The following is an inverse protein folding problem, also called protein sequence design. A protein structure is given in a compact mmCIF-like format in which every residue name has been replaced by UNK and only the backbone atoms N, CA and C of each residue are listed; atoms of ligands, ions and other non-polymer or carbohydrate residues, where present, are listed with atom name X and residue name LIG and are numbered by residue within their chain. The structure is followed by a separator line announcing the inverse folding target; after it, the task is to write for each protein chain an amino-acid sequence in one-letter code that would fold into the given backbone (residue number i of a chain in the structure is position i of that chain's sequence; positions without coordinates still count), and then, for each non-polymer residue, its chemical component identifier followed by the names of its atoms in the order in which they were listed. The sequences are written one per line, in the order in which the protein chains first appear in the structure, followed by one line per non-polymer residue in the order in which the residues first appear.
data_IF_196561152198
#
_entry.id   IF_196561152198
#
_cell.length_a   1.000
_cell.length_b   1.000
_cell.length_c   1.000
_cell.angle_alpha   90.00
_cell.angle_beta   90.00
_cell.angle_gamma   90.00
#
_symmetry.space_group_name_H-M   'P 1'
#
loop_
_entity.id
_entity.type
_entity.pdbx_description
1 polymer ?
#
# COMPACT_ATOMS: atom_id res chain seq x y z
N UNK A 1 -63.56 -51.67 -26.18
CA UNK A 1 -63.94 -51.92 -25.34
C UNK A 1 -63.72 -51.44 -23.80
N UNK A 2 -64.50 -50.97 -22.98
CA UNK A 2 -64.78 -50.52 -21.51
C UNK A 2 -63.66 -48.95 -21.37
N UNK A 3 -64.47 -47.72 -21.30
CA UNK A 3 -65.54 -47.25 -20.42
C UNK A 3 -65.01 -46.73 -19.49
N UNK A 4 -65.12 -45.08 -19.38
CA UNK A 4 -65.62 -43.70 -18.31
C UNK A 4 -65.80 -44.71 -17.17
N UNK A 5 -65.58 -43.54 -16.41
CA UNK A 5 -66.50 -43.34 -15.45
C UNK A 5 -66.14 -41.65 -14.31
N UNK A 6 -66.11 -40.77 -14.47
CA UNK A 6 -66.34 -39.78 -13.16
C UNK A 6 -67.17 -40.23 -12.15
N UNK A 7 -67.12 -39.80 -10.90
CA UNK A 7 -68.33 -39.57 -10.31
C UNK A 7 -68.25 -38.13 -9.07
N UNK A 8 -68.82 -38.05 -8.43
CA UNK A 8 -68.28 -37.16 -7.01
C UNK A 8 -68.83 -36.79 -5.96
N UNK A 9 -68.62 -36.25 -4.97
CA UNK A 9 -69.04 -36.21 -3.96
C UNK A 9 -68.92 -37.18 -2.59
N UNK A 10 -68.97 -37.39 -1.35
CA UNK A 10 -68.98 -35.78 -0.41
C UNK A 10 -68.34 -35.98 0.81
N UNK A 11 -68.44 -34.74 1.10
CA UNK A 11 -67.68 -34.30 2.68
C UNK A 11 -68.01 -35.01 4.05
N UNK A 12 -67.36 -35.43 5.02
CA UNK A 12 -67.49 -34.48 5.93
C UNK A 12 -66.33 -34.22 6.75
N UNK A 13 -66.10 -32.99 7.53
CA UNK A 13 -66.22 -32.59 8.75
C UNK A 13 -64.88 -32.70 9.83
N UNK A 14 -64.46 -32.29 10.76
CA UNK A 14 -63.40 -31.84 11.18
C UNK A 14 -63.35 -32.53 12.56
N UNK A 15 -61.80 -32.74 12.93
CA UNK A 15 -61.38 -32.60 14.32
C UNK A 15 -60.09 -32.34 14.50
N UNK A 16 -59.37 -31.57 15.40
CA UNK A 16 -58.80 -30.54 15.58
C UNK A 16 -57.39 -31.67 16.64
N UNK A 17 -56.71 -31.60 16.39
CA UNK A 17 -55.59 -32.32 16.66
C UNK A 17 -54.69 -31.31 17.49
N UNK A 18 -54.88 -31.24 19.51
CA UNK A 18 -54.01 -31.00 20.17
C UNK A 18 -52.83 -31.51 20.62
N UNK A 19 -52.19 -30.95 21.51
CA UNK A 19 -50.72 -31.52 20.81
C UNK A 19 -49.81 -32.29 21.94
N UNK A 20 -48.81 -33.13 21.57
CA UNK A 20 -48.06 -34.44 21.99
C UNK A 20 -46.57 -33.35 22.61
N UNK A 21 -46.32 -33.65 23.45
CA UNK A 21 -45.21 -33.21 24.70
C UNK A 21 -44.01 -32.64 24.02
N UNK A 22 -43.07 -31.49 24.75
CA UNK A 22 -41.86 -31.49 24.78
C UNK A 22 -40.80 -32.16 25.27
N UNK A 23 -39.60 -32.34 23.54
CA UNK A 23 -38.51 -33.12 23.88
C UNK A 23 -37.86 -31.94 23.95
N UNK A 24 -36.70 -31.71 25.20
CA UNK A 24 -35.65 -30.57 24.93
C UNK A 24 -34.52 -31.54 24.64
N UNK A 25 -33.15 -30.41 24.76
CA UNK A 25 -32.15 -30.70 24.34
C UNK A 25 -31.16 -30.48 22.74
N UNK A 26 -31.33 -29.96 22.07
CA UNK A 26 -29.66 -30.46 21.48
C UNK A 26 -29.02 -28.92 21.71
N UNK A 27 -28.26 -28.61 22.31
CA UNK A 27 -27.17 -27.23 22.98
C UNK A 27 -26.74 -26.56 21.21
N UNK A 28 -27.06 -25.01 21.29
CA UNK A 28 -26.74 -24.50 20.01
C UNK A 28 -25.54 -24.04 20.30
N UNK A 29 -24.51 -24.13 19.72
CA UNK A 29 -22.92 -23.78 19.49
C UNK A 29 -23.43 -22.13 19.12
N UNK A 30 -23.13 -21.65 20.00
CA UNK A 30 -23.10 -19.85 20.05
C UNK A 30 -22.08 -19.30 19.56
N UNK A 31 -21.88 -19.02 18.42
CA UNK A 31 -20.82 -18.06 17.99
C UNK A 31 -20.50 -17.44 18.44
N UNK A 32 -19.29 -16.98 18.97
CA UNK A 32 -18.42 -15.98 19.80
C UNK A 32 -18.67 -14.84 19.04
N UNK A 33 -19.74 -14.46 19.01
CA UNK A 33 -19.74 -12.67 18.79
C UNK A 33 -17.83 -11.89 18.77
N UNK A 34 -17.51 -12.09 17.50
CA UNK A 34 -16.11 -10.81 17.90
C UNK A 34 -16.50 -9.92 18.02
N UNK A 35 -15.78 -9.62 18.92
CA UNK A 35 -16.50 -7.87 19.92
C UNK A 35 -15.17 -7.13 18.70
N UNK A 36 -15.65 -6.69 17.92
CA UNK A 36 -15.54 -5.39 16.88
C UNK A 36 -14.56 -4.67 17.92
N UNK A 37 -13.56 -4.60 17.88
CA UNK A 37 -12.16 -3.57 18.88
C UNK A 37 -13.18 -1.95 18.76
N UNK A 38 -12.99 -1.63 19.83
CA UNK A 38 -13.72 -0.10 19.52
C UNK A 38 -12.30 0.38 19.19
N UNK A 39 -12.96 1.22 17.85
CA UNK A 39 -11.79 2.47 17.25
C UNK A 39 -11.44 3.51 18.57
N UNK A 40 -9.89 3.42 17.87
CA UNK A 40 -9.41 4.81 18.85
C UNK A 40 -9.79 5.65 19.08
N UNK A 41 -9.64 7.02 19.78
CA UNK A 41 -10.56 8.20 19.90
C UNK A 41 -9.18 8.85 18.95
N UNK A 42 -9.93 10.23 18.38
CA UNK A 42 -8.71 10.59 17.16
C UNK A 42 -7.93 11.62 17.41
N UNK A 43 -6.41 11.27 18.26
CA UNK A 43 -5.22 12.28 18.40
C UNK A 43 -5.33 11.29 20.06
N UNK A 44 -6.12 10.70 20.14
CA UNK A 44 -5.91 9.81 22.07
C UNK A 44 -4.81 8.84 22.09
N UNK A 45 -3.75 9.00 20.85
CA UNK A 45 -2.17 8.30 21.51
C UNK A 45 -1.13 8.98 20.16
N UNK A 46 0.14 8.73 21.23
CA UNK A 46 1.42 8.82 20.66
C UNK A 46 1.36 10.38 21.21
N UNK A 47 2.81 10.83 20.29
CA UNK A 47 3.36 12.28 20.22
C UNK A 47 2.25 13.60 19.51
N UNK A 48 2.78 14.35 19.99
CA UNK A 48 2.30 15.82 19.18
C UNK A 48 3.57 16.05 18.23
N UNK A 49 3.38 16.74 17.50
CA UNK A 49 4.16 17.38 16.00
C UNK A 49 5.37 17.75 16.78
N UNK A 50 5.05 18.49 17.48
CA UNK A 50 6.57 19.31 18.25
C UNK A 50 7.38 18.73 19.12
N UNK A 51 6.76 17.50 19.99
CA UNK A 51 7.33 16.51 20.52
C UNK A 51 8.31 15.68 19.84
N UNK A 52 8.09 15.45 18.54
CA UNK A 52 8.65 14.50 17.75
C UNK A 52 10.44 14.91 17.97
N UNK A 53 10.74 15.71 17.88
CA UNK A 53 12.07 16.37 17.77
C UNK A 53 12.81 16.95 18.98
N UNK A 54 12.07 16.39 20.29
CA UNK A 54 12.02 16.97 21.33
C UNK A 54 12.63 15.94 22.24
N UNK A 55 13.36 16.26 23.05
CA UNK A 55 14.25 14.94 24.09
C UNK A 55 15.44 15.01 23.23
N UNK A 56 16.71 14.27 24.54
CA UNK A 56 18.00 13.59 24.14
C UNK A 56 17.79 12.27 23.83
N UNK A 57 18.20 11.95 22.49
CA UNK A 57 18.26 10.81 22.24
C UNK A 57 19.08 9.90 23.14
N UNK A 58 18.76 8.62 23.13
CA UNK A 58 19.24 7.27 24.24
C UNK A 58 20.72 7.43 23.98
N UNK A 59 21.81 6.41 24.41
CA UNK A 59 23.08 6.55 24.42
C UNK A 59 23.30 5.48 23.11
N UNK A 60 22.30 4.61 23.05
CA UNK A 60 22.48 3.32 21.90
C UNK A 60 22.01 3.87 21.01
N UNK A 61 21.33 5.20 20.49
CA UNK A 61 20.98 5.51 19.50
C UNK A 61 21.98 6.75 18.70
N UNK A 62 23.07 7.50 20.03
CA UNK A 62 23.84 7.93 19.44
C UNK A 62 25.19 7.06 20.00
N UNK A 63 25.35 6.26 19.72
CA UNK A 63 26.24 5.20 19.26
C UNK A 63 25.95 5.11 17.81
N UNK A 64 24.83 4.31 17.22
CA UNK A 64 24.25 4.54 16.19
C UNK A 64 24.72 5.47 15.05
N UNK A 65 23.92 6.94 15.52
CA UNK A 65 24.63 7.83 14.97
C UNK A 65 26.36 8.45 14.38
N UNK A 66 27.27 7.74 15.66
CA UNK A 66 28.66 7.50 15.21
C UNK A 66 29.27 6.67 14.47
N UNK A 67 28.23 5.32 14.50
CA UNK A 67 28.69 4.22 13.79
C UNK A 67 28.60 5.08 12.46
N UNK A 68 26.83 5.15 11.85
CA UNK A 68 26.93 6.30 10.48
C UNK A 68 28.26 6.60 10.59
N UNK A 69 28.80 7.69 10.93
CA UNK A 69 29.61 8.59 10.18
C UNK A 69 31.21 8.07 10.31
N UNK A 70 31.19 6.88 11.23
CA UNK A 70 32.61 6.27 11.03
C UNK A 70 32.19 5.45 9.59
N UNK A 71 31.26 5.10 9.31
CA UNK A 71 30.64 3.89 8.27
C UNK A 71 31.25 4.74 7.12
N UNK A 72 31.20 6.23 6.54
CA UNK A 72 31.27 7.16 5.70
C UNK A 72 29.88 7.65 5.86
N UNK A 73 29.00 7.48 6.28
CA UNK A 73 27.78 8.01 5.75
C UNK A 73 27.71 9.47 6.93
N UNK A 74 25.86 9.84 7.45
CA UNK A 74 25.96 11.17 7.98
C UNK A 74 24.57 11.30 8.48
N UNK A 75 24.22 11.59 9.53
CA UNK A 75 22.92 11.60 10.21
C UNK A 75 22.32 12.70 10.06
N UNK A 76 21.64 12.88 9.16
CA UNK A 76 20.49 14.30 9.01
C UNK A 76 20.04 14.53 9.87
N UNK A 77 19.09 13.99 10.63
CA UNK A 77 17.98 14.15 11.64
C UNK A 77 17.99 12.75 12.65
N UNK A 78 17.67 13.00 14.11
CA UNK A 78 17.10 12.48 15.68
C UNK A 78 15.67 12.84 15.33
N UNK A 79 14.74 11.63 15.64
CA UNK A 79 13.42 11.78 15.90
C UNK A 79 12.79 11.03 16.69
N UNK A 80 11.61 11.11 17.21
CA UNK A 80 11.02 10.19 17.74
C UNK A 80 9.77 9.91 16.66
N UNK A 81 9.29 8.30 16.38
CA UNK A 81 8.34 7.63 15.85
C UNK A 81 6.95 8.31 16.92
N UNK A 82 6.04 9.11 15.85
CA UNK A 82 5.07 9.55 16.42
C UNK A 82 3.84 8.73 17.09
N UNK A 83 3.81 7.61 17.19
CA UNK A 83 3.08 6.42 17.53
C UNK A 83 3.34 6.13 19.19
N UNK A 84 4.67 5.20 19.04
CA UNK A 84 5.71 4.70 20.04
C UNK A 84 6.26 5.98 20.83
N UNK A 85 7.34 6.56 20.49
CA UNK A 85 7.99 7.76 20.72
C UNK A 85 9.36 7.03 20.95
N UNK A 86 9.64 6.06 19.70
CA UNK A 86 10.80 5.13 19.53
C UNK A 86 11.96 6.02 18.50
N UNK A 87 13.19 6.40 18.72
CA UNK A 87 13.96 7.19 18.52
C UNK A 87 14.45 6.46 17.22
N UNK A 88 14.23 7.36 15.95
CA UNK A 88 14.71 6.86 14.74
C UNK A 88 16.00 8.20 14.43
N UNK A 89 16.62 7.61 13.34
CA UNK A 89 17.73 8.69 12.37
C UNK A 89 17.24 8.53 11.01
N UNK A 90 16.98 10.06 10.69
CA UNK A 90 17.24 9.96 9.42
C UNK A 90 18.63 10.18 8.65
N UNK A 91 19.58 9.05 7.68
CA UNK A 91 20.23 9.27 7.80
C UNK A 91 20.90 9.28 6.16
N UNK A 92 22.04 10.02 5.37
CA UNK A 92 22.72 9.44 4.46
C UNK A 92 23.72 8.26 4.25
N UNK A 93 23.43 7.32 3.92
CA UNK A 93 24.69 6.32 3.69
C UNK A 93 25.22 6.04 2.53
N UNK A 94 26.64 5.69 2.47
CA UNK A 94 26.44 5.03 1.08
C UNK A 94 26.36 4.05 0.69
N UNK A 95 25.85 4.58 -0.86
CA UNK A 95 24.91 3.47 -1.84
C UNK A 95 25.54 2.08 -1.74
N UNK A 96 26.82 1.82 -1.78
CA UNK A 96 27.61 0.33 -1.78
C UNK A 96 27.57 0.02 -0.32
N UNK A 97 26.99 0.41 0.71
CA UNK A 97 26.83 -0.39 2.01
C UNK A 97 25.74 -0.74 2.76
N UNK A 98 24.76 -0.55 1.50
CA UNK A 98 23.19 -1.04 1.78
C UNK A 98 22.80 -2.05 1.27
N UNK A 99 21.97 -3.19 1.07
CA UNK A 99 22.18 -4.50 0.64
C UNK A 99 20.69 -4.61 1.33
N UNK A 100 20.18 -5.87 0.53
CA UNK A 100 18.69 -6.13 1.08
C UNK A 100 19.10 -6.94 2.03
N UNK A 101 17.65 -7.10 2.75
CA UNK A 101 17.75 -8.07 3.56
C UNK A 101 17.68 -9.79 3.07
N UNK A 102 17.83 -10.54 3.83
CA UNK A 102 18.03 -11.49 3.16
C UNK A 102 16.75 -12.54 2.56
N UNK A 103 15.77 -11.73 3.51
CA UNK A 103 14.52 -12.28 3.04
C UNK A 103 13.35 -11.90 2.13
N UNK A 104 13.82 -10.53 1.51
CA UNK A 104 13.06 -9.96 0.85
C UNK A 104 12.13 -10.68 -0.78
N UNK A 105 11.76 -10.10 -1.27
CA UNK A 105 11.04 -10.39 -2.56
C UNK A 105 12.12 -10.23 -3.41
N UNK A 106 11.96 -11.23 -4.40
CA UNK A 106 12.66 -11.00 -5.59
C UNK A 106 12.46 -9.58 -6.53
N UNK A 107 13.50 -8.83 -6.46
CA UNK A 107 13.04 -8.20 -7.52
C UNK A 107 12.70 -8.27 -8.93
N UNK A 108 11.77 -7.06 -9.32
CA UNK A 108 10.89 -7.36 -9.89
C UNK A 108 11.88 -5.91 -11.56
N UNK A 109 12.39 -6.56 -12.65
CA UNK A 109 13.59 -6.15 -13.51
C UNK A 109 12.51 -4.63 -14.02
N UNK A 110 11.46 -5.68 -14.58
CA UNK A 110 10.05 -4.40 -15.25
C UNK A 110 10.29 -3.22 -14.45
N UNK A 111 9.95 -3.25 -12.77
CA UNK A 111 9.50 -2.55 -11.92
C UNK A 111 10.60 -1.44 -11.43
N UNK A 112 11.77 -2.36 -11.54
CA UNK A 112 13.29 -1.27 -11.16
C UNK A 112 13.60 -0.64 -12.30
N UNK A 113 13.46 -1.25 -14.00
CA UNK A 113 13.67 -0.40 -14.67
C UNK A 113 13.16 1.19 -14.67
N UNK A 114 11.44 0.91 -14.22
CA UNK A 114 10.25 2.11 -14.52
C UNK A 114 10.98 3.03 -13.28
N UNK A 115 11.05 2.70 -12.11
CA UNK A 115 11.36 3.34 -10.61
C UNK A 115 13.10 4.35 -11.27
N UNK A 116 14.20 3.26 -11.72
CA UNK A 116 15.48 4.22 -12.13
C UNK A 116 14.60 5.43 -13.42
N UNK A 117 13.86 5.30 -14.33
CA UNK A 117 12.92 6.10 -15.73
C UNK A 117 12.79 7.22 -14.66
N UNK A 118 11.85 6.88 -13.60
CA UNK A 118 11.14 8.06 -12.76
C UNK A 118 12.40 8.71 -12.17
N UNK A 119 12.93 8.28 -11.14
CA UNK A 119 13.97 9.23 -10.60
C UNK A 119 14.75 9.63 -11.25
N UNK A 120 15.25 9.54 -12.33
CA UNK A 120 16.28 10.25 -13.88
C UNK A 120 15.85 11.67 -14.12
N UNK A 121 14.43 10.56 -14.36
CA UNK A 121 13.26 12.16 -15.17
C UNK A 121 13.30 13.08 -14.16
N UNK A 122 12.94 12.52 -12.85
CA UNK A 122 12.27 13.74 -11.82
C UNK A 122 13.69 14.62 -11.36
N UNK A 123 14.77 13.92 -11.48
CA UNK A 123 16.16 14.57 -10.68
C UNK A 123 15.75 14.63 -10.00
N UNK A 124 15.31 13.70 -8.66
CA UNK A 124 14.23 13.72 -7.25
C UNK A 124 14.37 12.26 -7.05
N UNK A 125 14.98 12.38 -5.38
CA UNK A 125 14.82 11.15 -4.45
C UNK A 125 14.13 11.81 -3.66
N UNK A 126 12.80 11.22 -3.15
CA UNK A 126 11.93 11.89 -2.43
C UNK A 126 11.56 11.07 -1.37
N UNK A 127 11.43 9.44 -1.60
CA UNK A 127 11.25 8.50 -0.56
C UNK A 127 12.26 7.39 -0.10
N UNK A 128 12.37 7.98 1.22
CA UNK A 128 13.72 7.26 1.57
C UNK A 128 13.70 5.68 2.19
N UNK A 129 14.61 4.71 2.26
CA UNK A 129 14.61 3.28 2.47
C UNK A 129 14.58 3.26 3.43
N UNK A 130 13.81 2.28 3.89
CA UNK A 130 14.33 1.74 5.63
C UNK A 130 15.67 1.09 5.55
N UNK A 131 16.04 1.48 6.67
CA UNK A 131 17.74 0.86 6.70
C UNK A 131 17.73 -0.04 8.13
N UNK A 132 18.55 -1.01 8.58
CA UNK A 132 19.06 -1.22 9.95
C UNK A 132 20.36 -1.31 9.70
N UNK A 133 21.23 -1.38 10.73
CA UNK A 133 22.06 -1.46 10.69
C UNK A 133 22.61 -3.28 11.50
N UNK A 134 23.13 -4.01 11.22
CA UNK A 134 23.57 -5.55 11.99
C UNK A 134 24.45 -5.31 12.71
N UNK A 135 25.00 -6.08 13.35
CA UNK A 135 25.80 -6.55 14.68
C UNK A 135 27.07 -6.82 13.69
N UNK A 136 27.41 -6.79 12.50
CA UNK A 136 28.34 -6.68 11.74
C UNK A 136 29.34 -5.83 11.35
N UNK A 137 28.02 -4.42 11.35
CA UNK A 137 28.15 -3.51 10.65
C UNK A 137 27.81 -3.15 9.18
N UNK A 138 27.20 -4.41 8.74
CA UNK A 138 26.64 -3.97 7.29
C UNK A 138 25.29 -3.38 7.90
N UNK A 139 24.69 -2.81 6.43
CA UNK A 139 23.29 -2.10 6.51
C UNK A 139 22.31 -2.76 5.54
N UNK A 140 21.01 -3.02 5.79
CA UNK A 140 20.16 -3.84 5.14
C UNK A 140 19.10 -3.14 5.33
N UNK A 141 18.43 -3.08 3.83
CA UNK A 141 16.95 -2.35 3.73
C UNK A 141 16.14 -3.36 3.65
N UNK A 142 15.27 -3.34 4.72
CA UNK A 142 13.74 -4.34 4.78
C UNK A 142 13.07 -4.07 3.41
N UNK A 143 12.96 -2.50 3.45
CA UNK A 143 11.97 -2.20 2.56
C UNK A 143 12.68 -1.05 1.39
N UNK A 144 12.66 -0.94 0.34
CA UNK A 144 13.32 -0.39 -0.57
C UNK A 144 14.16 -0.56 -1.23
N UNK A 145 13.88 -1.95 -2.15
CA UNK A 145 14.76 -2.67 -3.00
C UNK A 145 15.19 -1.98 -4.49
N UNK A 146 14.11 -1.69 -4.71
CA UNK A 146 13.68 -1.23 -6.22
C UNK A 146 14.40 0.26 -6.17
N UNK A 147 14.30 1.13 -4.96
CA UNK A 147 14.48 2.57 -4.84
C UNK A 147 16.34 2.50 -5.11
N UNK A 148 16.38 1.27 -4.16
CA UNK A 148 18.13 1.22 -3.82
C UNK A 148 18.95 0.71 -5.52
N UNK A 149 17.78 -0.23 -6.02
CA UNK A 149 18.31 -0.64 -6.81
C UNK A 149 18.69 0.53 -8.19
N UNK A 150 17.51 1.67 -8.34
CA UNK A 150 17.73 2.22 -9.10
C UNK A 150 18.27 3.36 -8.78
N UNK A 151 19.10 3.99 -7.69
CA UNK A 151 20.12 4.86 -6.87
C UNK A 151 21.24 4.49 -7.33
N UNK A 152 21.51 2.89 -7.23
CA UNK A 152 22.92 1.93 -7.91
C UNK A 152 23.46 2.28 -9.10
N UNK A 153 21.90 1.86 -10.24
CA UNK A 153 21.69 1.86 -11.46
C UNK A 153 22.20 3.86 -12.24
N UNK A 154 21.41 4.62 -11.23
CA UNK A 154 21.95 5.66 -11.74
C UNK A 154 23.00 6.33 -11.12
N UNK A 155 24.45 5.72 -10.23
CA UNK A 155 25.41 5.76 -10.16
C UNK A 155 25.41 6.62 -8.90
N UNK A 156 24.27 7.11 -8.18
CA UNK A 156 24.45 7.87 -7.01
C UNK A 156 25.08 6.88 -6.18
N UNK A 157 25.97 8.74 -5.54
CA UNK A 157 26.99 8.11 -4.37
C UNK A 157 26.62 8.03 -3.15
N UNK A 158 24.80 7.98 -2.68
CA UNK A 158 24.28 8.20 -1.28
C UNK A 158 22.90 7.71 -1.18
N UNK A 159 22.54 7.50 -0.47
CA UNK A 159 21.02 6.83 -0.13
C UNK A 159 20.55 7.39 1.19
N UNK A 160 19.30 8.14 0.87
CA UNK A 160 18.34 8.34 2.12
C UNK A 160 17.77 7.47 2.90
N UNK A 161 17.99 7.34 3.71
CA UNK A 161 17.44 6.02 4.83
C UNK A 161 16.68 6.72 6.05
N UNK A 162 15.49 6.23 6.23
CA UNK A 162 15.17 6.00 7.72
C UNK A 162 15.71 4.93 8.28
N UNK A 163 17.08 4.73 9.07
CA UNK A 163 17.58 3.88 10.03
C UNK A 163 16.98 3.64 11.21
N UNK A 164 16.25 2.10 11.50
CA UNK A 164 15.64 2.30 13.00
C UNK A 164 16.97 1.28 13.48
N UNK A 165 16.90 1.65 14.69
CA UNK A 165 17.36 1.45 15.79
C UNK A 165 17.01 -0.06 16.10
N UNK A 166 15.95 -0.59 15.98
CA UNK A 166 15.46 -1.89 16.78
C UNK A 166 15.45 -2.94 15.40
N UNK A 167 16.22 -3.70 15.76
CA UNK A 167 16.95 -4.51 14.10
C UNK A 167 15.91 -5.63 14.10
N UNK A 168 14.52 -6.04 15.11
CA UNK A 168 13.59 -6.52 15.02
C UNK A 168 12.49 -6.41 14.12
N UNK A 169 12.57 -5.09 13.69
CA UNK A 169 11.89 -4.05 12.39
C UNK A 169 12.27 -5.03 11.26
N UNK A 170 13.16 -5.96 10.55
CA UNK A 170 13.67 -6.29 9.23
C UNK A 170 12.59 -7.91 9.22
N UNK A 171 12.47 -8.81 10.38
CA UNK A 171 11.45 -9.91 10.17
C UNK A 171 9.80 -9.06 10.14
N UNK A 172 9.47 -7.72 10.62
CA UNK A 172 8.36 -7.52 10.40
C UNK A 172 7.75 -6.35 9.05
N UNK A 173 8.76 -6.57 8.62
CA UNK A 173 8.42 -5.85 7.40
C UNK A 173 7.70 -6.66 6.17
N UNK A 174 6.79 -8.19 6.00
CA UNK A 174 6.17 -8.29 5.62
C UNK A 174 4.36 -7.92 6.33
N UNK A 175 4.48 -7.17 7.29
CA UNK A 175 3.58 -6.72 7.98
C UNK A 175 3.15 -5.66 8.02
N UNK A 176 4.66 -4.55 7.23
CA UNK A 176 4.79 -3.33 7.24
C UNK A 176 4.11 -3.10 5.89
N UNK A 177 4.40 -3.87 4.50
CA UNK A 177 3.88 -3.53 2.87
C UNK A 177 2.84 -3.63 3.43
N UNK A 178 1.29 -3.44 4.34
CA UNK A 178 -0.04 -3.07 3.95
C UNK A 178 -0.43 -2.14 3.16
N UNK A 179 -0.04 -1.90 2.17
CA UNK A 179 -0.26 -1.00 1.13
C UNK A 179 -0.66 -1.77 -0.17
N UNK A 180 -1.62 -1.36 -1.23
CA UNK A 180 -2.78 -1.88 -1.54
C UNK A 180 -2.35 -1.48 -3.62
N UNK A 181 -1.81 -2.52 -4.09
CA UNK A 181 -1.30 -1.90 -5.65
C UNK A 181 -2.44 -1.05 -6.24
N UNK A 182 -2.81 0.25 -6.62
CA UNK A 182 -3.73 0.55 -7.45
C UNK A 182 -4.04 -0.46 -8.63
N UNK A 183 -5.26 -0.74 -8.66
CA UNK A 183 -6.34 -1.35 -9.59
C UNK A 183 -6.19 -0.36 -10.75
N UNK A 184 -6.66 -0.91 -12.30
CA UNK A 184 -6.87 -0.04 -13.51
C UNK A 184 -7.93 1.06 -12.87
N UNK A 185 -9.41 0.67 -12.10
CA UNK A 185 -10.06 1.73 -11.75
C UNK A 185 -9.66 3.02 -11.18
N UNK A 186 -9.12 2.40 -9.71
CA UNK A 186 -7.93 3.44 -8.57
C UNK A 186 -7.35 4.32 -9.21
N UNK A 187 -6.27 3.59 -10.56
CA UNK A 187 -5.15 4.62 -11.14
C UNK A 187 -5.85 5.49 -12.33
N UNK A 188 -7.05 4.96 -13.20
CA UNK A 188 -7.55 5.56 -13.98
C UNK A 188 -8.57 6.69 -13.55
N UNK A 189 -8.71 6.50 -12.16
CA UNK A 189 -9.23 7.63 -12.11
C UNK A 189 -8.09 8.87 -11.54
N UNK A 190 -6.83 8.84 -10.78
CA UNK A 190 -6.38 9.47 -9.93
C UNK A 190 -5.49 10.19 -11.52
N UNK A 191 -5.74 9.51 -12.82
CA UNK A 191 -5.05 9.94 -13.88
C UNK A 191 -5.68 11.07 -14.82
N UNK A 192 -7.05 10.66 -14.83
CA UNK A 192 -8.28 11.70 -15.28
C UNK A 192 -8.19 12.89 -14.22
N UNK A 193 -8.48 12.90 -13.00
CA UNK A 193 -7.97 14.10 -11.95
C UNK A 193 -7.30 14.78 -11.97
N UNK A 194 -5.97 14.12 -12.12
CA UNK A 194 -4.57 14.67 -12.38
C UNK A 194 -4.91 16.29 -13.62
N UNK A 195 -5.32 15.02 -14.71
CA UNK A 195 -5.52 15.70 -16.01
C UNK A 195 -6.33 17.02 -16.02
N UNK A 196 -7.59 16.39 -15.19
CA UNK A 196 -8.44 17.46 -14.98
C UNK A 196 -8.06 19.17 -14.43
N UNK A 197 -6.69 18.91 -13.79
CA UNK A 197 -5.88 20.16 -12.27
C UNK A 197 -5.03 20.26 -13.54
N UNK A 198 -4.27 19.80 -13.98
CA UNK A 198 -3.31 20.40 -14.84
C UNK A 198 -3.95 21.24 -16.15
N UNK A 199 -5.05 20.46 -16.77
CA UNK A 199 -5.95 21.57 -18.05
C UNK A 199 -6.13 23.20 -17.29
N UNK A 200 -6.81 23.00 -15.99
CA UNK A 200 -6.31 24.37 -15.17
C UNK A 200 -5.30 25.57 -14.73
N UNK A 201 -4.13 24.64 -14.70
CA UNK A 201 -3.00 25.17 -14.47
C UNK A 201 -2.27 25.78 -15.90
N UNK A 202 -2.42 25.67 -16.62
CA UNK A 202 -2.09 25.53 -18.69
C UNK A 202 -2.93 25.57 -19.68
N UNK A 203 -3.59 26.11 -20.00
CA UNK A 203 -4.35 26.28 -21.44
C UNK A 203 -3.72 25.85 -23.08
N UNK A 204 -2.38 26.18 -22.61
CA UNK A 204 -1.64 25.73 -24.01
C UNK A 204 -0.82 24.49 -23.66
N UNK A 205 -0.67 23.91 -22.94
CA UNK A 205 -0.24 22.30 -22.32
C UNK A 205 -0.79 21.46 -23.26
N UNK A 206 -0.38 20.69 -24.14
CA UNK A 206 -1.20 19.61 -24.35
C UNK A 206 -0.63 18.24 -23.77
N UNK A 207 -1.27 17.13 -24.18
CA UNK A 207 -1.51 15.55 -23.17
C UNK A 207 0.12 15.42 -23.25
N UNK A 208 1.24 15.27 -24.50
CA UNK A 208 2.26 14.96 -24.43
C UNK A 208 2.98 15.32 -23.93
N UNK A 209 3.03 16.59 -23.11
CA UNK A 209 4.02 17.27 -22.02
C UNK A 209 3.76 17.02 -21.11
N UNK A 210 2.46 16.03 -20.65
CA UNK A 210 2.27 15.37 -19.17
C UNK A 210 2.34 13.32 -19.12
N UNK A 211 3.12 13.16 -20.12
CA UNK A 211 3.15 11.95 -20.69
C UNK A 211 3.60 10.81 -19.44
N UNK A 212 4.22 11.83 -18.86
CA UNK A 212 5.15 10.95 -17.53
C UNK A 212 3.81 10.43 -16.42
N UNK A 213 3.32 11.42 -16.06
CA UNK A 213 2.28 12.01 -15.32
C UNK A 213 0.96 11.45 -15.41
N UNK A 214 0.51 10.79 -16.79
CA UNK A 214 -0.35 9.91 -17.47
C UNK A 214 -0.04 8.43 -17.56
N UNK A 215 1.43 8.27 -17.61
CA UNK A 215 1.84 7.03 -17.77
C UNK A 215 0.79 6.29 -19.61
N UNK A 216 -0.10 6.26 -19.29
CA UNK A 216 -0.55 5.63 -20.58
C UNK A 216 -1.83 6.24 -21.11
N UNK A 217 -2.02 6.86 -22.62
CA UNK A 217 -3.51 7.62 -23.13
C UNK A 217 -4.64 7.37 -22.50
N UNK A 218 -4.63 5.32 -22.46
CA UNK A 218 -6.35 4.90 -22.12
C UNK A 218 -6.75 5.16 -20.79
N UNK A 219 -5.72 5.58 -19.98
CA UNK A 219 -5.92 5.78 -18.29
C UNK A 219 -7.12 7.21 -18.23
N UNK A 220 -6.85 8.21 -19.52
CA UNK A 220 -7.56 8.49 -19.20
C UNK A 220 -8.80 9.31 -19.51
N UNK A 221 -8.80 8.26 -21.10
CA UNK A 221 -10.19 7.85 -21.55
C UNK A 221 -11.02 6.83 -20.48
N UNK A 222 -9.97 5.69 -19.67
CA UNK A 222 -11.10 4.81 -19.01
C UNK A 222 -11.21 5.30 -17.68
N UNK A 223 -10.76 6.32 -17.58
CA UNK A 223 -10.87 7.24 -16.25
C UNK A 223 -12.04 8.41 -15.82
N UNK A 224 -12.54 8.73 -17.49
CA UNK A 224 -13.59 9.77 -18.15
C UNK A 224 -14.88 8.40 -17.64
N UNK A 225 -14.60 7.61 -18.51
CA UNK A 225 -15.47 6.46 -18.11
C UNK A 225 -16.04 6.22 -17.15
N UNK A 226 -15.08 5.82 -15.80
CA UNK A 226 -15.02 5.32 -14.51
C UNK A 226 -15.66 6.72 -13.88
N UNK A 227 -15.72 7.71 -14.32
CA UNK A 227 -16.48 8.77 -13.83
C UNK A 227 -17.86 8.93 -13.61
N UNK A 228 -18.34 8.98 -15.14
CA UNK A 228 -19.55 8.67 -15.46
C UNK A 228 -20.35 7.60 -15.00
N UNK A 229 -19.53 5.95 -14.73
CA UNK A 229 -20.06 4.39 -14.69
C UNK A 229 -19.41 3.49 -13.70
N UNK A 230 -19.20 4.27 -12.33
CA UNK A 230 -18.42 3.37 -11.16
C UNK A 230 -18.14 1.97 -12.05
N UNK A 231 -19.04 1.42 -12.43
CA UNK A 231 -18.84 -0.26 -12.42
C UNK A 231 -18.82 -0.67 -14.24
N UNK A 232 -18.16 0.26 -14.45
CA UNK A 232 -17.33 0.36 -16.23
C UNK A 232 -16.57 -0.86 -16.26
N UNK A 233 -16.90 -1.72 -16.93
CA UNK A 233 -15.76 -2.70 -17.64
C UNK A 233 -14.38 -2.72 -18.10
N UNK A 234 -13.55 -1.21 -17.42
CA UNK A 234 -12.54 -0.61 -18.10
C UNK A 234 -11.87 -2.18 -18.83
N UNK A 235 -10.88 -3.29 -17.38
CA UNK A 235 -10.35 -4.07 -17.92
C UNK A 235 -10.78 -4.81 -18.85
N UNK A 236 -11.44 -4.86 -19.53
CA UNK A 236 -12.09 -5.48 -21.27
C UNK A 236 -11.46 -4.11 -22.21
N UNK A 237 -12.00 -3.52 -21.92
CA UNK A 237 -11.67 -2.09 -22.93
C UNK A 237 -10.14 -2.12 -23.20
N UNK A 238 -9.60 -1.88 -22.03
CA UNK A 238 -8.12 -1.13 -22.04
C UNK A 238 -6.85 -1.86 -22.79
N UNK A 239 -7.35 -3.11 -22.91
CA UNK A 239 -6.10 -3.72 -24.09
C UNK A 239 -6.11 -3.07 -25.62
N UNK A 240 -7.42 -2.72 -25.82
CA UNK A 240 -7.62 -2.39 -26.98
C UNK A 240 -6.91 -1.08 -27.54
N UNK A 241 -7.64 0.02 -26.12
CA UNK A 241 -7.90 1.57 -26.17
C UNK A 241 -5.88 1.48 -26.16
N UNK A 242 -4.88 1.26 -25.36
CA UNK A 242 -3.54 0.51 -25.42
C UNK A 242 -3.03 0.96 -26.71
N UNK A 243 -3.75 0.18 -28.01
CA UNK A 243 -3.01 -0.09 -28.71
C UNK A 243 -3.65 1.05 -29.52
N UNK A 244 -5.17 1.86 -29.70
CA UNK A 244 -5.11 3.02 -30.67
C UNK A 244 -4.78 4.09 -30.13
N UNK A 245 -4.85 4.65 -28.82
CA UNK A 245 -4.38 5.77 -28.24
C UNK A 245 -3.11 6.24 -28.11
N UNK A 246 -3.14 6.98 -28.59
CA UNK A 246 -1.30 8.30 -28.27
C UNK A 246 -1.71 9.38 -27.54
N UNK A 247 -0.76 9.66 -26.88
CA UNK A 247 -0.94 11.47 -25.99
C UNK A 247 -1.17 12.54 -27.52
N UNK A 248 -2.40 13.19 -27.25
CA UNK A 248 -2.07 14.05 -28.17
C UNK A 248 -1.37 15.61 -27.85
#
# INVERSE_FOLDING_TARGET
MATSKKTAAKKPAAAKKKPAAKKKAADGTAKKKTTRRKKAEAGSRGLDAAELGEGQAPDEVEALAKAVVGDGGSVLARYRDPLGGHWQLLAALPVERLEPSPFQRDLSATHAKRMTGVIDKLDRFLDPVIAVRTEAGEYWTPNGLHRLTAMKQLGAKSIVALLVPDFAVVYKILALNTEKAHNLKEKSLEVIRMARSLATLSSTAVETDYALEFEEPALLTVGVCYEKRPRFSGGAYNPILRKLEAFA
#
